data_IF_669589917498
#
_entry.id   IF_669589917498
#
_cell.length_a   1.000
_cell.length_b   1.000
_cell.length_c   1.000
_cell.angle_alpha   90.00
_cell.angle_beta   90.00
_cell.angle_gamma   90.00
#
_symmetry.space_group_name_H-M   'P 1'
#
loop_
_entity.id
_entity.type
_entity.pdbx_description
1 polymer ?
#
# COMPACT_ATOMS: atom_id res chain seq x y z
N UNK A 1 94.09 92.39 -9.44
CA UNK A 1 93.11 93.01 -10.66
C UNK A 1 92.21 91.78 -11.19
N UNK A 2 91.60 91.91 -11.00
CA UNK A 2 89.76 92.23 -11.78
C UNK A 2 89.61 90.55 -12.88
N UNK A 3 88.65 90.28 -12.54
CA UNK A 3 87.15 90.20 -12.74
C UNK A 3 86.74 89.67 -13.51
N UNK A 4 86.33 88.39 -13.59
CA UNK A 4 85.45 87.86 -14.76
C UNK A 4 84.65 86.24 -14.00
N UNK A 5 83.44 86.68 -12.98
CA UNK A 5 82.63 87.45 -13.54
C UNK A 5 81.63 86.22 -14.34
N UNK A 6 81.24 85.02 -13.68
CA UNK A 6 79.57 84.40 -13.90
C UNK A 6 79.07 84.68 -15.49
N UNK A 7 79.54 83.41 -15.79
CA UNK A 7 78.64 82.41 -17.26
C UNK A 7 77.86 80.98 -17.06
N UNK A 8 79.16 80.44 -15.99
CA UNK A 8 79.02 78.87 -15.93
C UNK A 8 77.59 78.42 -15.03
N UNK A 9 76.98 78.37 -14.20
CA UNK A 9 75.97 78.22 -13.22
C UNK A 9 74.39 77.78 -13.95
N UNK A 10 74.32 78.70 -15.30
CA UNK A 10 72.95 78.03 -16.18
C UNK A 10 72.89 77.21 -17.08
N UNK A 11 73.83 77.19 -17.73
CA UNK A 11 73.59 75.81 -18.53
C UNK A 11 74.44 74.82 -18.15
N UNK A 12 74.34 74.30 -16.76
CA UNK A 12 74.35 73.13 -16.07
C UNK A 12 73.16 72.85 -15.79
N UNK A 13 72.01 73.65 -15.58
CA UNK A 13 70.88 73.38 -14.81
C UNK A 13 69.75 72.97 -15.91
N UNK A 14 70.23 73.59 -16.96
CA UNK A 14 69.52 73.63 -18.38
C UNK A 14 69.65 71.88 -19.02
N UNK A 15 71.15 71.57 -18.93
CA UNK A 15 71.23 70.52 -19.74
C UNK A 15 71.02 69.02 -18.71
N UNK A 16 71.19 69.23 -17.29
CA UNK A 16 70.69 68.34 -16.62
C UNK A 16 69.06 68.25 -16.23
N UNK A 17 67.93 69.28 -16.35
CA UNK A 17 67.06 68.88 -16.75
C UNK A 17 66.67 68.79 -18.29
N UNK A 18 67.23 68.88 -19.26
CA UNK A 18 66.85 68.51 -20.33
C UNK A 18 67.57 66.68 -20.73
N UNK A 19 68.31 66.26 -19.27
CA UNK A 19 68.93 64.68 -19.45
C UNK A 19 67.60 64.05 -18.72
N UNK A 20 67.41 64.59 -17.57
CA UNK A 20 66.31 64.10 -16.35
C UNK A 20 65.26 63.82 -17.50
N UNK A 21 64.61 64.93 -18.01
CA UNK A 21 63.18 64.18 -19.07
C UNK A 21 63.74 63.59 -19.66
N UNK A 22 64.66 63.40 -20.48
CA UNK A 22 64.83 62.47 -21.73
C UNK A 22 64.84 61.37 -20.87
N UNK A 23 65.45 60.97 -19.80
CA UNK A 23 66.13 59.93 -19.23
C UNK A 23 64.39 59.14 -18.82
N UNK A 24 63.48 59.88 -17.96
CA UNK A 24 62.37 59.48 -17.65
C UNK A 24 61.36 59.24 -19.03
N UNK A 25 61.38 59.78 -19.99
CA UNK A 25 60.60 59.47 -20.95
C UNK A 25 61.27 58.20 -22.28
N UNK A 26 62.49 57.82 -21.78
CA UNK A 26 63.33 56.90 -22.54
C UNK A 26 63.05 55.14 -21.58
N UNK A 27 62.75 55.58 -20.33
CA UNK A 27 62.77 53.98 -19.50
C UNK A 27 60.74 53.72 -19.15
N UNK A 28 59.95 54.37 -19.82
CA UNK A 28 58.83 53.96 -19.52
C UNK A 28 58.39 52.70 -20.51
N UNK A 29 59.11 52.53 -21.55
CA UNK A 29 58.78 51.17 -22.82
C UNK A 29 59.33 50.25 -22.03
N UNK A 30 60.08 50.23 -21.30
CA UNK A 30 60.70 48.79 -21.25
C UNK A 30 60.08 48.58 -19.66
N UNK A 31 59.34 49.50 -18.59
CA UNK A 31 58.38 48.23 -17.94
C UNK A 31 57.13 47.82 -18.71
N UNK A 32 57.34 47.69 -19.76
CA UNK A 32 55.55 46.95 -20.27
C UNK A 32 56.01 45.75 -21.27
N UNK A 33 57.48 45.67 -21.31
CA UNK A 33 57.92 44.51 -22.06
C UNK A 33 58.50 43.05 -20.99
N UNK A 34 58.04 43.46 -20.23
CA UNK A 34 58.24 41.89 -19.65
C UNK A 34 56.82 41.26 -19.35
N UNK A 35 55.57 41.34 -20.03
CA UNK A 35 54.58 40.26 -20.34
C UNK A 35 55.30 38.75 -21.05
N UNK A 36 56.69 38.73 -20.61
CA UNK A 36 56.79 37.04 -20.85
C UNK A 36 55.28 36.08 -20.84
N UNK A 37 54.84 35.42 -21.59
CA UNK A 37 53.63 34.57 -21.15
C UNK A 37 54.68 33.40 -20.36
N UNK A 38 54.71 33.50 -19.53
CA UNK A 38 54.86 32.01 -18.65
C UNK A 38 53.76 31.16 -19.11
N UNK A 39 54.60 30.36 -20.00
CA UNK A 39 53.77 28.87 -20.44
C UNK A 39 54.16 28.00 -18.92
N UNK A 40 52.34 28.20 -17.94
CA UNK A 40 52.49 27.27 -16.94
C UNK A 40 53.55 25.80 -17.66
N UNK A 41 54.79 25.21 -16.93
CA UNK A 41 55.40 24.43 -17.10
C UNK A 41 54.02 23.30 -16.74
N UNK A 42 53.18 22.52 -17.31
CA UNK A 42 52.03 22.33 -17.03
C UNK A 42 51.93 20.85 -16.43
N UNK A 43 53.14 20.36 -15.58
CA UNK A 43 53.48 19.32 -14.89
C UNK A 43 53.09 19.29 -13.83
N UNK A 44 52.00 20.56 -13.66
CA UNK A 44 51.11 20.00 -12.35
C UNK A 44 49.94 19.96 -12.65
N UNK A 45 49.56 19.91 -13.76
CA UNK A 45 48.37 20.00 -14.57
C UNK A 45 48.43 18.06 -14.62
N UNK A 46 49.65 17.89 -15.60
CA UNK A 46 49.86 16.67 -16.18
C UNK A 46 49.57 15.65 -14.75
N UNK A 47 50.04 15.93 -13.33
CA UNK A 47 49.75 15.20 -12.57
C UNK A 47 48.75 14.89 -12.32
N UNK A 48 47.88 15.93 -12.53
CA UNK A 48 46.94 16.07 -11.88
C UNK A 48 45.46 15.26 -12.96
N UNK A 49 45.80 15.51 -14.17
CA UNK A 49 45.40 14.73 -15.25
C UNK A 49 45.57 12.72 -14.99
N UNK A 50 46.60 12.52 -14.42
CA UNK A 50 46.46 11.15 -14.15
C UNK A 50 46.19 10.61 -13.00
N UNK A 51 45.53 11.24 -12.19
CA UNK A 51 44.35 10.98 -11.26
C UNK A 51 43.04 10.68 -11.82
N UNK A 52 42.90 9.82 -12.55
CA UNK A 52 41.70 8.69 -12.56
C UNK A 52 41.18 9.39 -11.84
N UNK A 53 40.02 10.63 -12.41
CA UNK A 53 38.67 10.96 -11.83
C UNK A 53 37.83 9.42 -11.79
N UNK A 54 37.96 9.12 -10.53
CA UNK A 54 37.17 7.53 -10.33
C UNK A 54 35.82 8.09 -10.55
N UNK A 55 35.35 7.36 -12.13
CA UNK A 55 34.05 7.44 -12.80
C UNK A 55 33.11 6.63 -11.08
N UNK A 56 32.82 7.47 -10.82
CA UNK A 56 32.04 7.08 -9.66
C UNK A 56 31.54 7.99 -9.50
N UNK A 57 30.19 8.02 -10.54
CA UNK A 57 29.30 8.84 -10.91
C UNK A 57 28.42 8.89 -9.67
N UNK A 58 28.29 10.17 -8.76
CA UNK A 58 27.91 10.36 -7.68
C UNK A 58 25.84 10.53 -7.96
N UNK A 59 25.22 9.52 -7.76
CA UNK A 59 23.44 9.26 -8.25
C UNK A 59 23.09 10.15 -7.11
N UNK A 60 22.24 11.19 -7.39
CA UNK A 60 21.32 11.86 -6.46
C UNK A 60 19.94 11.18 -6.34
N UNK A 61 19.80 10.36 -5.64
CA UNK A 61 18.60 9.68 -5.54
C UNK A 61 17.81 10.46 -5.09
N UNK A 62 17.53 11.43 -5.08
CA UNK A 62 16.43 12.24 -4.84
C UNK A 62 15.24 12.71 -6.05
N UNK A 63 16.72 12.80 -7.21
CA UNK A 63 15.99 12.72 -8.61
C UNK A 63 16.34 11.97 -9.58
N UNK A 64 17.20 10.34 -8.86
CA UNK A 64 16.92 9.34 -9.71
C UNK A 64 16.16 8.88 -10.96
N UNK A 65 16.10 8.51 -11.96
CA UNK A 65 14.45 7.65 -12.73
C UNK A 65 14.38 6.26 -11.77
N UNK A 66 13.07 5.85 -11.90
CA UNK A 66 12.75 5.08 -11.73
C UNK A 66 13.12 3.64 -12.54
N UNK A 67 13.48 3.64 -13.78
CA UNK A 67 13.61 2.62 -15.15
C UNK A 67 14.95 2.58 -14.61
N UNK A 68 16.35 2.94 -14.29
CA UNK A 68 17.49 2.24 -13.77
C UNK A 68 18.14 2.24 -12.40
N UNK A 69 16.59 2.44 -11.47
CA UNK A 69 16.92 2.09 -10.19
C UNK A 69 17.18 0.84 -9.49
N UNK A 70 16.74 -0.07 -10.42
CA UNK A 70 16.57 -1.12 -9.74
C UNK A 70 17.90 -2.27 -9.99
N UNK A 71 18.31 -1.70 -11.27
CA UNK A 71 19.70 -2.24 -11.73
C UNK A 71 21.25 -1.77 -10.90
N UNK A 72 20.96 -0.72 -10.22
CA UNK A 72 22.17 -0.69 -9.09
C UNK A 72 22.14 -1.49 -7.72
N UNK A 73 23.42 -2.38 -8.01
CA UNK A 73 24.05 -2.95 -7.10
C UNK A 73 24.83 -2.71 -6.63
N UNK A 74 25.53 -1.34 -6.63
CA UNK A 74 27.06 -1.15 -5.90
C UNK A 74 26.73 -1.00 -4.22
N UNK A 75 27.77 -0.99 -3.40
CA UNK A 75 27.84 -1.10 -1.98
C UNK A 75 27.03 0.61 -1.97
N UNK A 76 27.56 1.60 -2.30
CA UNK A 76 27.60 2.90 -2.19
C UNK A 76 26.10 3.26 -2.42
N UNK A 77 25.49 2.63 -3.04
CA UNK A 77 23.64 2.58 -3.08
C UNK A 77 22.89 2.25 -1.77
N UNK A 78 23.25 0.75 -2.33
CA UNK A 78 22.29 -0.21 -1.46
C UNK A 78 23.01 0.39 0.15
N UNK A 79 23.96 0.83 0.87
CA UNK A 79 24.21 1.77 2.02
C UNK A 79 23.35 3.00 2.52
N UNK A 80 23.20 3.17 1.14
CA UNK A 80 22.44 4.67 0.94
C UNK A 80 21.45 4.72 1.62
N UNK A 81 20.46 5.44 2.48
CA UNK A 81 19.05 5.18 2.92
C UNK A 81 18.11 6.24 1.72
N UNK A 82 18.73 6.87 1.24
CA UNK A 82 17.69 7.61 0.23
C UNK A 82 17.97 6.84 -0.88
N UNK A 83 18.33 6.12 -1.43
CA UNK A 83 18.34 4.89 -2.41
C UNK A 83 17.10 4.19 -2.54
N UNK A 84 16.82 3.52 -1.04
CA UNK A 84 16.26 2.51 -0.53
C UNK A 84 14.69 3.26 -0.46
N UNK A 85 14.90 4.94 0.07
CA UNK A 85 13.85 5.82 0.09
C UNK A 85 12.75 6.16 -1.59
N UNK A 86 13.84 6.70 -1.98
CA UNK A 86 13.54 6.41 -3.44
C UNK A 86 12.89 5.13 -4.06
N UNK A 87 13.67 4.22 -4.06
CA UNK A 87 13.08 2.57 -4.40
C UNK A 87 11.52 2.81 -4.02
N UNK A 88 11.07 3.01 -2.50
CA UNK A 88 9.71 2.61 -2.51
C UNK A 88 8.89 3.80 -3.17
N UNK A 89 9.32 5.33 -3.16
CA UNK A 89 7.97 5.74 -4.16
C UNK A 89 8.28 5.39 -5.07
N UNK A 90 9.35 4.96 -6.17
CA UNK A 90 9.06 4.32 -7.23
C UNK A 90 8.24 2.97 -7.24
N UNK A 91 8.17 1.99 -6.62
CA UNK A 91 7.48 0.89 -6.26
C UNK A 91 6.32 1.50 -6.64
N UNK A 92 5.84 2.45 -5.36
CA UNK A 92 4.16 2.76 -5.00
C UNK A 92 3.87 3.67 -6.42
N UNK A 93 4.57 4.12 -7.49
CA UNK A 93 4.07 4.55 -8.32
C UNK A 93 3.68 3.35 -9.83
N UNK A 94 4.29 2.14 -9.73
CA UNK A 94 4.47 1.85 -10.45
C UNK A 94 3.38 0.62 -10.28
N UNK A 95 3.58 0.40 -11.73
CA UNK A 95 1.90 -0.22 -12.39
C UNK A 95 2.12 -2.03 -11.99
N UNK A 96 1.14 -2.70 -11.17
CA UNK A 96 1.20 -3.63 -10.78
C UNK A 96 1.72 -5.10 -11.73
N UNK A 97 1.84 -5.11 -13.17
CA UNK A 97 2.59 -6.22 -14.31
C UNK A 97 3.96 -5.75 -14.01
N UNK A 98 3.99 -4.54 -14.24
CA UNK A 98 5.75 -3.82 -14.46
C UNK A 98 6.62 -4.23 -13.62
N UNK A 99 5.82 -4.20 -12.14
CA UNK A 99 6.41 -4.23 -10.63
C UNK A 99 6.64 -5.77 -10.23
N UNK A 100 6.13 -6.76 -11.05
CA UNK A 100 5.73 -8.24 -10.99
C UNK A 100 6.47 -8.36 -11.56
N UNK A 101 6.83 -7.75 -12.95
CA UNK A 101 7.88 -8.61 -14.20
C UNK A 101 8.97 -7.96 -13.25
N UNK A 102 9.38 -6.96 -12.68
CA UNK A 102 10.45 -6.39 -11.70
C UNK A 102 11.07 -7.18 -11.10
N UNK A 103 10.32 -7.74 -10.11
CA UNK A 103 10.31 -8.61 -9.17
C UNK A 103 10.77 -9.59 -9.75
N UNK A 104 10.38 -10.69 -10.68
CA UNK A 104 10.75 -11.76 -11.04
C UNK A 104 12.24 -11.73 -11.82
N UNK A 105 12.76 -10.60 -12.11
CA UNK A 105 13.92 -10.10 -12.79
C UNK A 105 15.12 -10.73 -11.41
N UNK A 106 14.62 -10.25 -10.33
CA UNK A 106 15.69 -9.83 -9.18
C UNK A 106 15.96 -10.98 -8.67
N UNK A 107 17.04 -11.88 -8.67
CA UNK A 107 17.04 -13.09 -7.97
C UNK A 107 17.71 -12.54 -6.48
N UNK A 108 16.96 -13.17 -5.47
CA UNK A 108 16.41 -13.04 -4.02
C UNK A 108 17.46 -13.61 -3.06
N UNK A 109 18.77 -13.66 -3.77
CA UNK A 109 19.48 -14.46 -2.57
C UNK A 109 20.71 -13.56 -1.87
N UNK A 110 20.82 -12.24 -1.91
CA UNK A 110 21.04 -11.56 -0.55
C UNK A 110 20.32 -10.10 -0.25
N UNK A 111 20.59 -9.83 0.55
CA UNK A 111 19.73 -9.26 1.57
C UNK A 111 18.80 -7.59 1.30
N UNK A 112 19.70 -7.54 -0.04
CA UNK A 112 19.07 -5.74 -1.02
C UNK A 112 18.41 -6.66 -2.34
N UNK A 113 18.83 -7.42 -3.10
CA UNK A 113 17.75 -8.03 -3.47
C UNK A 113 16.62 -8.93 -2.85
N UNK A 114 16.54 -9.55 -2.32
CA UNK A 114 15.40 -9.72 -1.23
C UNK A 114 14.59 -8.66 -0.98
N UNK A 115 15.48 -7.24 -0.04
CA UNK A 115 14.53 -6.29 -0.30
C UNK A 115 13.75 -5.48 -1.18
N UNK A 116 14.85 -5.14 -2.59
CA UNK A 116 14.24 -4.80 -3.42
C UNK A 116 13.38 -5.10 -3.92
N UNK A 117 13.20 -7.01 -4.20
CA UNK A 117 11.87 -7.57 -4.39
C UNK A 117 10.62 -7.23 -3.87
N UNK A 118 11.17 -7.67 -2.54
CA UNK A 118 9.80 -7.32 -1.33
C UNK A 118 8.80 -5.99 -1.41
N UNK A 119 9.87 -5.17 -1.90
CA UNK A 119 9.56 -3.66 -2.66
C UNK A 119 8.61 -3.64 -3.60
N UNK A 120 8.94 -3.78 -4.41
CA UNK A 120 8.13 -4.15 -6.07
C UNK A 120 7.30 -4.75 -5.54
N UNK A 121 7.27 -6.01 -4.72
CA UNK A 121 6.12 -6.77 -4.81
C UNK A 121 5.25 -6.48 -3.89
N UNK A 122 5.23 -5.29 -2.77
CA UNK A 122 4.52 -5.20 -2.35
C UNK A 122 3.56 -3.62 -2.84
N UNK A 123 4.38 -3.33 -3.60
CA UNK A 123 3.83 -1.78 -4.66
C UNK A 123 2.56 -2.88 -5.09
N UNK A 124 2.83 -3.92 -6.26
CA UNK A 124 1.77 -4.60 -6.91
C UNK A 124 1.03 -4.92 -6.01
N UNK A 125 0.21 -4.44 -5.12
CA UNK A 125 -1.09 -4.92 -4.28
C UNK A 125 -0.88 -6.73 -4.39
N UNK A 126 -0.03 -7.17 -3.28
CA UNK A 126 0.21 -8.53 -3.58
C UNK A 126 -1.36 -8.93 -2.05
N UNK A 127 -1.49 -10.12 -2.71
CA UNK A 127 -2.49 -10.88 -1.15
C UNK A 127 -2.02 -10.83 -0.04
N UNK A 128 -2.49 -11.18 0.79
CA UNK A 128 -2.48 -11.39 2.63
C UNK A 128 -1.14 -12.33 2.80
N UNK A 129 -1.67 -13.34 1.88
CA UNK A 129 -0.93 -14.59 2.94
C UNK A 129 0.54 -13.96 1.97
N UNK A 130 0.76 -13.64 0.39
CA UNK A 130 1.81 -13.26 -0.33
C UNK A 130 2.60 -12.16 0.48
N UNK A 131 1.59 -11.08 0.95
CA UNK A 131 2.12 -10.04 1.84
C UNK A 131 2.80 -10.37 3.36
N UNK A 132 2.44 -11.53 3.93
CA UNK A 132 2.66 -12.33 5.06
C UNK A 132 4.19 -12.83 4.75
N UNK A 133 4.36 -13.84 3.64
CA UNK A 133 5.07 -14.32 3.14
C UNK A 133 6.50 -13.12 2.29
N UNK A 134 6.01 -12.42 2.41
CA UNK A 134 7.16 -11.27 1.90
C UNK A 134 8.19 -10.29 3.13
N UNK A 135 7.11 -10.07 4.62
CA UNK A 135 7.37 -10.08 5.72
C UNK A 135 8.18 -10.54 6.47
N UNK A 136 8.24 -11.90 6.23
CA UNK A 136 8.93 -12.92 6.69
C UNK A 136 10.25 -12.87 6.05
N UNK A 137 10.42 -12.98 4.36
CA UNK A 137 11.42 -13.26 3.98
C UNK A 137 12.43 -12.29 4.22
N UNK A 138 11.56 -10.78 4.12
CA UNK A 138 12.41 -9.75 4.58
C UNK A 138 13.25 -9.74 6.14
N UNK A 139 12.34 -10.41 7.05
CA UNK A 139 12.68 -10.60 8.63
C UNK A 139 13.62 -11.33 8.67
N UNK A 140 14.30 -12.50 7.89
CA UNK A 140 15.47 -13.68 7.84
C UNK A 140 16.56 -13.18 7.31
N UNK A 141 16.35 -11.64 6.66
CA UNK A 141 17.90 -11.07 6.64
C UNK A 141 17.79 -9.81 7.32
N UNK A 142 17.26 -9.83 8.25
CA UNK A 142 17.66 -8.33 9.04
C UNK A 142 18.47 -8.33 9.54
N UNK A 143 19.28 -9.90 9.92
CA UNK A 143 20.93 -9.72 10.35
C UNK A 143 21.90 -8.89 10.10
N UNK A 144 21.90 -8.79 8.43
CA UNK A 144 22.89 -8.26 7.36
C UNK A 144 22.71 -7.03 6.97
N UNK A 145 21.76 -6.38 7.54
CA UNK A 145 21.03 -5.04 6.63
C UNK A 145 22.43 -4.44 7.89
N UNK A 146 22.80 -3.38 6.81
CA UNK A 146 23.46 -1.93 7.42
C UNK A 146 22.79 -1.14 8.08
N UNK A 147 23.28 -0.55 9.62
CA UNK A 147 22.59 -0.08 10.57
C UNK A 147 21.90 1.17 10.09
N UNK A 148 22.48 2.10 8.43
CA UNK A 148 21.70 2.94 8.32
C UNK A 148 20.62 3.02 8.11
N UNK A 149 19.63 1.63 7.47
CA UNK A 149 18.94 0.88 6.84
C UNK A 149 17.97 0.89 7.62
N UNK A 150 18.28 0.23 8.96
CA UNK A 150 17.13 -0.31 9.36
C UNK A 150 15.82 0.41 9.63
N UNK A 151 16.28 1.68 10.23
CA UNK A 151 15.35 2.67 10.58
C UNK A 151 14.01 2.48 9.20
N UNK A 152 14.61 2.93 8.16
CA UNK A 152 13.43 2.05 6.94
C UNK A 152 12.50 0.90 7.37
N UNK A 153 13.87 0.21 7.47
CA UNK A 153 13.15 -1.43 7.36
C UNK A 153 12.08 -1.66 7.98
N UNK A 154 11.90 -1.02 9.28
CA UNK A 154 11.28 -0.89 10.39
C UNK A 154 10.03 -0.33 10.24
N UNK A 155 10.15 0.72 9.57
CA UNK A 155 8.75 1.69 8.94
C UNK A 155 8.00 0.72 8.35
N UNK A 156 8.65 0.59 7.23
CA UNK A 156 8.05 -0.42 6.19
C UNK A 156 7.21 -1.85 6.30
N UNK A 157 8.30 -2.68 6.97
CA UNK A 157 7.65 -3.44 7.86
C UNK A 157 6.36 -3.38 8.31
N UNK A 158 6.09 -2.07 9.50
CA UNK A 158 5.29 -1.53 9.89
C UNK A 158 4.19 -0.99 8.99
N UNK A 159 4.20 -0.53 8.05
CA UNK A 159 3.13 -0.33 6.92
C UNK A 159 2.68 -1.92 6.74
N UNK A 160 3.57 -2.64 6.39
CA UNK A 160 3.03 -3.65 5.51
C UNK A 160 2.43 -4.85 6.44
N UNK A 161 2.41 -4.47 7.69
CA UNK A 161 2.25 -5.43 8.73
C UNK A 161 0.78 -4.80 9.22
N UNK A 162 0.45 -3.27 9.07
CA UNK A 162 -1.17 -2.64 9.38
C UNK A 162 -1.88 -3.17 8.03
N UNK A 163 -1.09 -2.66 7.09
CA UNK A 163 -1.89 -3.90 5.49
C UNK A 163 -2.16 -5.21 6.34
N UNK A 164 -1.31 -5.98 6.42
CA UNK A 164 -2.10 -7.39 6.90
C UNK A 164 -3.28 -7.09 8.07
N UNK A 165 -2.93 -6.29 8.91
CA UNK A 165 -3.63 -6.03 10.15
C UNK A 165 -5.42 -5.75 9.33
N UNK A 166 -5.21 -4.72 8.36
CA UNK A 166 -6.41 -4.44 7.97
C UNK A 166 -7.12 -5.47 7.09
N UNK A 167 -6.08 -6.09 5.96
CA UNK A 167 -7.01 -7.18 5.78
C UNK A 167 -7.84 -8.48 6.41
N UNK A 168 -7.30 -8.39 8.00
CA UNK A 168 -7.64 -9.82 8.49
C UNK A 168 -9.21 -8.83 9.31
N UNK A 169 -9.21 -7.87 9.26
CA UNK A 169 -10.37 -6.80 9.69
C UNK A 169 -11.36 -7.03 9.39
N UNK A 170 -10.83 -6.63 7.61
CA UNK A 170 -11.89 -6.99 6.64
C UNK A 170 -12.66 -8.14 6.34
N UNK A 171 -11.74 -9.29 6.42
CA UNK A 171 -12.16 -10.96 6.65
C UNK A 171 -13.02 -11.13 7.55
N UNK A 172 -12.70 -10.70 8.65
CA UNK A 172 -13.37 -10.70 9.98
C UNK A 172 -14.85 -10.08 9.90
N UNK A 173 -14.90 -8.97 9.30
CA UNK A 173 -16.12 -8.30 8.88
C UNK A 173 -16.88 -8.91 8.13
N UNK A 174 -16.46 -9.13 7.15
CA UNK A 174 -16.99 -10.07 5.77
C UNK A 174 -18.03 -11.40 6.32
N UNK A 175 -17.08 -12.25 7.52
CA UNK A 175 -17.96 -13.23 8.35
C UNK A 175 -19.08 -12.56 8.81
N UNK A 176 -18.80 -11.59 9.48
CA UNK A 176 -19.75 -11.21 10.49
C UNK A 176 -21.15 -10.78 9.84
N UNK A 177 -20.85 -10.32 8.36
CA UNK A 177 -21.77 -9.87 7.83
C UNK A 177 -22.26 -10.75 6.96
N UNK A 178 -22.06 -12.10 6.53
CA UNK A 178 -22.05 -13.52 5.92
C UNK A 178 -23.35 -13.77 7.45
N UNK A 179 -22.74 -14.28 8.75
CA UNK A 179 -23.74 -14.48 9.44
C UNK A 179 -24.50 -13.62 9.87
N UNK A 180 -24.63 -12.40 9.85
CA UNK A 180 -25.78 -11.82 10.21
C UNK A 180 -27.20 -11.67 9.17
N UNK A 181 -26.62 -11.90 7.04
CA UNK A 181 -27.75 -11.95 6.50
C UNK A 181 -28.02 -13.36 6.10
N UNK A 182 -27.60 -14.71 6.82
CA UNK A 182 -27.81 -15.83 6.72
C UNK A 182 -28.91 -15.31 7.92
N UNK A 183 -28.90 -14.85 9.11
CA UNK A 183 -29.99 -15.33 9.94
C UNK A 183 -31.19 -14.25 9.51
N UNK A 184 -31.38 -13.22 8.91
CA UNK A 184 -32.54 -12.72 8.90
C UNK A 184 -32.72 -13.11 7.57
N UNK A 185 -32.33 -14.07 6.52
CA UNK A 185 -32.89 -14.73 5.18
C UNK A 185 -33.36 -16.03 6.60
N UNK A 186 -32.78 -16.62 7.58
CA UNK A 186 -34.08 -17.16 8.36
C UNK A 186 -35.35 -16.95 8.65
N UNK A 187 -35.23 -15.67 9.29
CA UNK A 187 -36.35 -15.10 9.83
C UNK A 187 -37.19 -14.78 9.22
N UNK A 188 -36.85 -14.47 8.08
CA UNK A 188 -37.73 -14.10 7.13
C UNK A 188 -38.53 -15.19 6.04
N UNK A 189 -37.92 -16.71 5.60
CA UNK A 189 -38.43 -17.64 5.77
C UNK A 189 -39.24 -18.04 6.87
N UNK A 190 -39.22 -17.86 8.20
CA UNK A 190 -39.78 -18.40 9.38
C UNK A 190 -41.14 -17.60 9.23
N UNK A 191 -40.63 -15.79 8.71
CA UNK A 191 -42.07 -15.57 9.06
C UNK A 191 -43.28 -15.78 7.66
N UNK A 192 -42.82 -16.23 6.26
CA UNK A 192 -42.96 -16.53 5.46
C UNK A 192 -44.00 -17.74 5.26
N UNK A 193 -43.61 -18.55 6.32
CA UNK A 193 -44.31 -19.77 6.98
C UNK A 193 -45.01 -19.42 7.81
N UNK A 194 -45.09 -18.58 8.97
CA UNK A 194 -46.61 -18.27 9.78
C UNK A 194 -47.56 -17.65 8.82
N UNK A 195 -47.02 -16.69 7.76
CA UNK A 195 -48.25 -16.04 6.90
C UNK A 195 -48.69 -17.15 6.05
N UNK A 196 -48.17 -18.05 5.45
CA UNK A 196 -49.06 -19.00 5.05
C UNK A 196 -50.06 -19.99 5.91
N UNK A 197 -49.29 -20.18 6.78
CA UNK A 197 -49.66 -21.10 8.26
C UNK A 197 -51.38 -20.34 8.40
N UNK A 198 -51.22 -19.04 8.83
CA UNK A 198 -51.99 -18.18 9.07
C UNK A 198 -53.57 -18.30 7.95
N UNK A 199 -52.63 -18.44 6.60
CA UNK A 199 -53.82 -17.62 5.06
C UNK A 199 -54.39 -19.14 4.92
N UNK A 200 -53.68 -20.62 5.08
CA UNK A 200 -54.33 -21.32 5.10
C UNK A 200 -55.70 -21.90 6.43
N UNK A 201 -55.16 -21.56 7.63
CA UNK A 201 -55.94 -21.15 8.40
C UNK A 201 -57.51 -20.66 8.33
N UNK A 202 -57.29 -19.60 7.47
CA UNK A 202 -58.36 -18.67 7.03
C UNK A 202 -59.07 -19.35 6.23
N UNK A 203 -58.36 -20.16 5.13
CA UNK A 203 -59.21 -20.74 3.85
C UNK A 203 -60.06 -21.92 5.02
N UNK A 204 -59.64 -22.59 5.64
CA UNK A 204 -59.92 -23.62 6.19
C UNK A 204 -61.45 -23.18 6.72
N UNK A 205 -61.26 -21.74 8.11
CA UNK A 205 -62.38 -21.21 8.47
C UNK A 205 -63.21 -21.09 7.70
N UNK A 206 -63.00 -20.11 6.06
CA UNK A 206 -64.13 -19.53 5.20
C UNK A 206 -64.95 -20.69 4.43
N UNK A 207 -63.87 -22.32 4.63
CA UNK A 207 -64.57 -22.99 4.04
C UNK A 207 -65.49 -24.31 4.93
N UNK A 208 -65.20 -24.24 6.17
CA UNK A 208 -66.09 -24.38 7.42
C UNK A 208 -67.21 -23.52 7.87
N UNK A 209 -67.35 -22.00 7.16
CA UNK A 209 -68.67 -21.36 7.42
C UNK A 209 -69.58 -21.28 6.13
N UNK A 210 -68.66 -21.78 4.81
CA UNK A 210 -69.46 -22.30 3.64
C UNK A 210 -70.19 -23.37 3.77
N UNK A 211 -69.60 -24.71 4.92
CA UNK A 211 -69.99 -25.92 4.74
C UNK A 211 -71.30 -25.23 5.74
N UNK A 212 -71.16 -24.65 6.73
CA UNK A 212 -72.34 -24.47 7.57
C UNK A 212 -73.18 -24.01 7.15
N UNK A 213 -73.38 -23.04 5.71
CA UNK A 213 -74.06 -21.95 5.25
C UNK A 213 -74.88 -23.15 4.49
N UNK A 214 -74.27 -24.10 3.88
CA UNK A 214 -74.86 -25.17 2.68
C UNK A 214 -75.55 -26.32 3.44
N UNK A 215 -75.60 -26.58 4.96
CA UNK A 215 -76.32 -27.28 5.57
C UNK A 215 -77.08 -26.78 6.33
N UNK A 216 -77.30 -25.14 6.91
CA UNK A 216 -78.28 -24.84 7.04
C UNK A 216 -79.31 -24.26 5.89
N UNK A 217 -78.84 -23.85 4.55
CA UNK A 217 -79.65 -23.89 3.49
C UNK A 217 -80.25 -25.45 3.34
N UNK A 218 -79.52 -26.67 3.32
CA UNK A 218 -79.97 -27.84 3.41
C UNK A 218 -81.60 -28.45 4.40
N UNK A 219 -81.13 -27.36 5.52
CA UNK A 219 -82.03 -28.08 6.60
C UNK A 219 -83.28 -27.05 6.65
N UNK A 220 -83.23 -25.99 6.09
CA UNK A 220 -84.75 -25.25 5.56
C UNK A 220 -85.36 -25.67 4.65
N UNK A 221 -84.74 -26.54 3.28
CA UNK A 221 -85.28 -26.86 2.57
C UNK A 221 -86.08 -28.25 3.02
N UNK A 222 -85.25 -29.25 4.05
CA UNK A 222 -85.84 -30.71 4.85
C UNK A 222 -86.64 -30.19 5.35
N UNK A 223 -86.97 -29.22 5.93
CA UNK A 223 -87.65 -28.92 7.52
C UNK A 223 -89.52 -28.34 6.90
N UNK A 224 -89.66 -27.87 5.33
CA UNK A 224 -90.97 -27.87 4.83
C UNK A 224 -91.65 -29.31 4.38
N UNK A 225 -90.80 -30.47 4.71
CA UNK A 225 -91.55 -31.73 4.16
C UNK A 225 -91.38 -32.96 5.41
N UNK A 226 -93.13 -32.82 5.74
CA UNK A 226 -93.76 -33.92 7.12
C UNK A 226 -93.38 -35.08 7.01
N UNK A 227 -92.90 -35.47 8.72
CA UNK A 227 -92.06 -36.32 9.40
C UNK A 227 -93.04 -37.43 8.63
N UNK A 228 -91.72 -38.40 8.95
CA UNK A 228 -92.32 -40.06 8.73
C UNK A 228 -91.39 -41.06 9.33
N UNK A 229 -92.20 -41.37 10.55
CA UNK A 229 -91.65 -42.22 11.65
C UNK A 229 -90.74 -43.34 11.81
N UNK A 230 -90.03 -43.37 12.32
CA UNK A 230 -89.28 -44.76 13.12
C UNK A 230 -88.79 -46.01 12.70
N UNK A 231 -87.57 -46.19 13.44
CA UNK A 231 -87.46 -47.51 13.92
C UNK A 231 -86.26 -48.25 12.21
N UNK A 232 -85.01 -48.87 12.53
CA UNK A 232 -84.84 -49.81 13.21
C UNK A 232 -83.17 -50.17 13.57
N UNK A 233 -82.72 -50.52 14.86
CA UNK A 233 -81.58 -50.83 15.30
C UNK A 233 -80.64 -51.83 14.53
N UNK A 234 -79.12 -52.29 14.83
CA UNK A 234 -78.53 -52.68 14.82
C UNK A 234 -77.18 -52.18 14.90
N UNK A 235 -76.02 -53.07 16.02
CA UNK A 235 -74.73 -52.94 15.96
C UNK A 235 -73.55 -52.28 16.97
N UNK A 236 -73.21 -52.38 18.22
CA UNK A 236 -71.58 -52.45 17.98
C UNK A 236 -71.03 -53.49 17.86
N UNK A 237 -70.18 -53.45 17.21
CA UNK A 237 -68.94 -54.10 17.26
C UNK A 237 -66.94 -52.66 17.07
N UNK A 238 -66.28 -52.98 18.01
CA UNK A 238 -65.34 -52.45 18.42
C UNK A 238 -63.62 -51.93 17.28
N UNK A 239 -63.44 -50.71 17.78
CA UNK A 239 -62.03 -50.55 17.31
C UNK A 239 -61.39 -49.45 17.42
N UNK A 240 -60.20 -50.65 18.22
CA UNK A 240 -58.45 -49.85 18.74
C UNK A 240 -58.26 -48.64 19.53
N UNK A 241 -58.01 -49.06 20.45
CA UNK A 241 -57.30 -48.00 21.64
C UNK A 241 -56.09 -47.43 20.84
N UNK A 242 -55.83 -45.62 20.70
CA UNK A 242 -55.26 -44.83 20.22
C UNK A 242 -53.52 -45.33 21.70
N UNK A 243 -52.94 -45.21 20.95
CA UNK A 243 -51.22 -45.67 21.38
C UNK A 243 -51.04 -44.48 22.02
N UNK A 244 -50.81 -43.83 23.04
CA UNK A 244 -49.74 -42.61 24.02
C UNK A 244 -48.48 -42.71 23.56
N UNK A 245 -48.33 -42.29 22.54
CA UNK A 245 -46.80 -42.07 21.62
C UNK A 245 -47.25 -40.66 21.35
N UNK A 246 -47.03 -40.11 21.66
CA UNK A 246 -46.13 -38.70 21.29
C UNK A 246 -46.57 -37.43 22.90
N UNK A 247 -46.11 -37.86 24.20
CA UNK A 247 -45.90 -36.82 25.27
C UNK A 247 -44.61 -36.28 25.03
N UNK A 248 -44.81 -35.06 24.47
CA UNK A 248 -44.01 -33.97 24.31
C UNK A 248 -42.62 -33.73 25.49
N UNK A 249 -41.61 -34.16 25.82
CA UNK A 249 -40.62 -33.99 26.65
C UNK A 249 -40.07 -33.44 26.62
N UNK A 250 -39.64 -32.03 27.41
CA UNK A 250 -39.01 -30.79 26.84
C UNK A 250 -37.68 -31.25 27.24
N UNK A 251 -36.49 -30.31 26.71
CA UNK A 251 -35.55 -30.54 26.87
C UNK A 251 -34.73 -30.47 28.13
N UNK A 252 -33.44 -31.28 28.77
CA UNK A 252 -32.82 -31.49 30.01
C UNK A 252 -32.13 -30.05 30.09
N UNK A 253 -32.10 -28.60 30.93
CA UNK A 253 -31.07 -28.40 31.73
C UNK A 253 -29.54 -28.30 31.42
N UNK A 254 -28.66 -27.64 30.37
CA UNK A 254 -27.20 -28.75 30.89
C UNK A 254 -26.93 -27.93 32.31
N UNK A 255 -26.41 -28.87 33.10
CA UNK A 255 -25.55 -28.66 34.35
C UNK A 255 -24.60 -27.86 34.43
N UNK A 256 -23.65 -27.36 32.78
CA UNK A 256 -22.22 -26.90 32.68
C UNK A 256 -22.44 -25.52 32.51
N UNK A 257 -23.11 -24.45 32.49
CA UNK A 257 -23.20 -23.17 32.35
C UNK A 257 -21.98 -22.55 33.61
N UNK A 258 -21.03 -22.95 33.60
CA UNK A 258 -20.21 -21.91 33.87
C UNK A 258 -19.45 -21.39 33.36
#
# INVERSE_FOLDING_TARGET
>A
MSALSFITPITSRLLRAVLRSRVLLLTAPLALAACVPHSPDNRYYQQVSDQVVPDSKVIDFRIAPCETLWTLDDNEAVTNSLYWLRAMDCADRMNDAQARFQAQQIPATTWDQVFKQSILLSGAEPDQQQRRALLAKVSAYRGQMPGQIRPLVQLWRERQNLQVVLGDEKARNARQLAVSEEKLQAMTQQQQVMESNLADTRRKLENLTDIERQLSSRKQIQGDLPDNDAAVPARAVPGNPVKPAETYTPPAKDPNAK
#
